data_IF_725474285480
#
_entry.id   IF_725474285480
#
_cell.length_a   1.000
_cell.length_b   1.000
_cell.length_c   1.000
_cell.angle_alpha   90.00
_cell.angle_beta   90.00
_cell.angle_gamma   90.00
#
_symmetry.space_group_name_H-M   'P 1'
#
loop_
_entity.id
_entity.type
_entity.pdbx_description
1 polymer ?
#
# COMPACT_ATOMS: atom_id res chain seq x y z
N UNK A 1 38.97 9.49 -33.80
CA UNK A 1 38.72 9.26 -32.51
C UNK A 1 37.24 8.83 -33.01
N UNK A 2 37.05 7.27 -32.43
CA UNK A 2 35.39 6.90 -32.85
C UNK A 2 34.34 7.44 -32.15
N UNK A 3 33.23 7.32 -33.31
CA UNK A 3 31.67 7.67 -32.62
C UNK A 3 30.98 6.46 -31.13
N UNK A 4 29.94 6.50 -30.79
CA UNK A 4 28.43 6.44 -31.51
C UNK A 4 26.79 6.81 -30.97
N UNK A 5 26.36 6.52 -32.00
CA UNK A 5 24.38 5.87 -31.78
C UNK A 5 24.02 7.70 -32.06
N UNK A 6 23.11 7.19 -33.06
CA UNK A 6 22.09 6.50 -33.38
C UNK A 6 20.80 6.68 -32.71
N UNK A 7 19.72 7.14 -33.52
CA UNK A 7 18.48 6.99 -33.00
C UNK A 7 17.92 5.84 -32.83
N UNK A 8 17.12 5.76 -31.60
CA UNK A 8 15.99 4.63 -31.71
C UNK A 8 15.01 5.67 -31.02
N UNK A 9 13.62 5.71 -31.91
CA UNK A 9 12.49 6.47 -30.78
C UNK A 9 11.64 5.80 -29.75
N UNK A 10 12.11 6.23 -28.46
CA UNK A 10 10.69 5.61 -27.88
C UNK A 10 9.61 7.19 -28.18
N UNK A 11 8.64 6.51 -28.94
CA UNK A 11 7.20 7.48 -28.85
C UNK A 11 6.88 8.18 -27.69
N UNK A 12 7.05 9.36 -27.83
CA UNK A 12 6.70 10.12 -26.32
C UNK A 12 5.04 9.78 -26.98
N UNK A 13 3.93 8.75 -26.60
CA UNK A 13 2.73 8.81 -26.57
C UNK A 13 1.82 9.45 -25.58
N UNK A 14 1.77 10.89 -26.20
CA UNK A 14 0.80 11.96 -25.40
C UNK A 14 -0.40 11.13 -25.29
N UNK A 15 -0.52 10.46 -23.34
CA UNK A 15 -1.40 10.45 -22.90
C UNK A 15 -2.38 11.71 -22.69
N UNK A 16 -3.21 12.76 -22.59
CA UNK A 16 -3.22 14.00 -21.93
C UNK A 16 -3.48 14.01 -20.75
N UNK A 17 -3.71 15.32 -19.83
CA UNK A 17 -3.81 15.26 -18.81
C UNK A 17 -5.22 15.35 -18.00
N UNK A 18 -4.88 13.67 -17.98
CA UNK A 18 -6.22 12.77 -17.16
C UNK A 18 -5.40 12.90 -15.55
N UNK A 19 -5.52 13.83 -14.77
CA UNK A 19 -5.45 13.78 -13.31
C UNK A 19 -5.53 11.98 -13.13
N UNK A 20 -4.24 11.93 -12.99
CA UNK A 20 -3.15 10.53 -12.89
C UNK A 20 -3.80 10.54 -10.95
N UNK A 21 -5.55 10.23 -11.15
CA UNK A 21 -5.54 9.64 -9.48
C UNK A 21 -4.92 8.37 -9.56
N UNK A 22 -3.81 8.59 -8.98
CA UNK A 22 -2.68 6.90 -9.07
C UNK A 22 -3.87 6.67 -7.42
N UNK A 23 -4.23 5.17 -7.99
CA UNK A 23 -5.56 4.61 -7.24
C UNK A 23 -4.18 4.78 -5.65
N UNK A 24 -5.10 4.91 -4.57
CA UNK A 24 -3.40 5.03 -3.16
C UNK A 24 -3.08 3.39 -3.06
N UNK A 25 -1.72 3.55 -2.83
CA UNK A 25 -0.82 2.79 -3.05
C UNK A 25 -1.51 1.96 -1.88
N UNK A 26 -1.80 0.52 -2.45
CA UNK A 26 -2.23 -0.70 -1.25
C UNK A 26 -1.33 -1.94 -1.50
N UNK A 27 -0.95 -2.04 0.36
CA UNK A 27 -0.08 -3.24 0.51
C UNK A 27 -1.05 -4.39 1.11
N UNK A 28 -0.39 -5.42 0.55
CA UNK A 28 -0.83 -6.54 1.35
C UNK A 28 -0.25 -7.48 2.32
N UNK A 29 -0.34 -7.46 3.36
CA UNK A 29 0.30 -8.18 4.23
C UNK A 29 -0.66 -9.15 5.68
N UNK A 30 -0.07 -10.46 5.57
CA UNK A 30 -0.61 -11.29 6.35
C UNK A 30 -2.02 -11.50 6.20
N UNK A 31 -2.57 -11.18 5.39
CA UNK A 31 -4.31 -11.19 5.13
C UNK A 31 -4.71 -9.02 5.72
N UNK A 32 -4.17 -9.14 6.08
CA UNK A 32 -4.41 -7.14 6.03
C UNK A 32 -3.96 -6.41 4.57
N UNK A 33 -4.60 -5.92 4.38
CA UNK A 33 -4.67 -4.06 3.63
C UNK A 33 -4.37 -3.05 4.22
N UNK A 34 -2.89 -2.58 3.56
CA UNK A 34 -2.70 -1.60 4.27
C UNK A 34 -3.01 -0.38 2.89
N UNK A 35 -3.69 0.42 3.47
CA UNK A 35 -4.06 1.65 2.18
C UNK A 35 -3.72 2.84 2.47
N UNK A 36 -2.91 3.87 1.68
CA UNK A 36 -2.37 5.00 1.96
C UNK A 36 -3.92 5.74 1.69
N UNK A 37 -4.10 6.53 3.08
CA UNK A 37 -5.07 7.55 2.87
C UNK A 37 -4.95 9.12 2.05
N UNK A 38 -3.62 9.58 2.55
CA UNK A 38 -3.52 10.80 2.45
C UNK A 38 -1.56 10.93 2.03
N UNK A 39 -1.02 12.21 2.76
CA UNK A 39 0.03 12.54 2.80
C UNK A 39 1.45 11.55 3.71
N UNK A 40 1.88 11.07 3.59
CA UNK A 40 3.30 10.11 4.18
C UNK A 40 3.90 11.08 5.26
N UNK A 41 3.04 12.24 6.08
CA UNK A 41 3.59 13.39 6.73
C UNK A 41 2.73 13.17 7.99
N UNK A 42 1.53 12.30 8.03
CA UNK A 42 0.62 12.75 9.15
C UNK A 42 0.69 10.95 9.72
N UNK A 43 0.34 11.37 10.99
CA UNK A 43 0.17 10.11 11.68
C UNK A 43 -0.63 8.98 11.54
N UNK A 44 -1.46 9.96 10.71
CA UNK A 44 -2.61 8.60 9.96
C UNK A 44 -2.98 8.09 9.10
N UNK A 45 -1.57 8.21 8.00
CA UNK A 45 -1.36 7.93 6.97
C UNK A 45 -1.67 6.80 6.10
N UNK A 46 -1.42 5.83 7.12
CA UNK A 46 -1.85 3.99 6.28
C UNK A 46 -3.02 4.04 7.49
N UNK A 47 -4.55 3.34 6.69
CA UNK A 47 -5.13 2.59 7.38
C UNK A 47 -4.96 0.83 7.07
N UNK A 48 -5.44 0.73 8.16
CA UNK A 48 -4.81 -1.41 8.15
C UNK A 48 -6.61 -1.74 8.39
N UNK A 49 -6.66 -2.63 7.17
CA UNK A 49 -8.04 -3.58 7.21
C UNK A 49 -7.79 -4.82 7.35
N UNK A 50 -7.61 -5.59 8.13
CA UNK A 50 -7.83 -7.27 7.80
C UNK A 50 -8.90 -7.64 6.70
N UNK A 51 -8.32 -8.88 5.70
CA UNK A 51 -9.34 -9.79 4.64
C UNK A 51 -10.80 -9.86 5.26
N UNK A 52 -11.11 -10.32 6.89
CA UNK A 52 -12.16 -10.76 7.43
C UNK A 52 -13.06 -9.47 7.82
N UNK A 53 -12.75 -8.17 7.31
CA UNK A 53 -13.37 -6.87 7.52
C UNK A 53 -13.01 -6.20 9.11
N UNK A 54 -12.66 -6.77 9.80
CA UNK A 54 -11.48 -6.24 10.94
C UNK A 54 -10.89 -5.40 10.78
N UNK A 55 -11.57 -3.77 11.24
CA UNK A 55 -10.19 -2.91 11.39
C UNK A 55 -9.48 -3.25 12.16
N UNK A 56 -8.16 -2.71 12.38
CA UNK A 56 -6.82 -2.99 12.72
C UNK A 56 -6.51 -1.96 13.65
N UNK A 57 -6.60 -0.62 12.72
CA UNK A 57 -6.35 0.69 12.83
C UNK A 57 -5.75 1.22 12.00
N UNK A 58 -4.54 2.61 12.16
CA UNK A 58 -3.72 3.20 11.88
C UNK A 58 -2.34 3.36 11.77
N UNK A 59 -1.70 3.73 10.87
CA UNK A 59 -0.15 3.97 11.17
C UNK A 59 0.38 4.48 10.45
N UNK A 60 1.24 5.58 10.50
CA UNK A 60 1.97 6.51 10.33
C UNK A 60 3.70 6.07 8.95
N UNK A 61 3.11 5.06 9.08
CA UNK A 61 4.28 4.33 8.27
C UNK A 61 4.13 2.73 7.88
N UNK A 62 4.58 2.00 7.09
CA UNK A 62 4.52 0.95 6.50
C UNK A 62 4.90 0.24 7.16
N UNK A 63 6.10 0.43 7.84
CA UNK A 63 7.10 -0.40 9.02
C UNK A 63 6.39 -0.45 10.64
N UNK A 64 5.68 0.63 11.29
CA UNK A 64 4.71 0.62 12.25
C UNK A 64 3.33 -0.28 11.66
N UNK A 65 2.88 0.25 10.58
CA UNK A 65 1.44 -0.71 10.16
C UNK A 65 2.12 -2.20 10.34
N UNK A 66 2.99 -2.97 9.81
CA UNK A 66 3.35 -4.08 9.88
C UNK A 66 3.37 -4.83 11.18
N UNK A 67 4.42 -3.62 11.99
CA UNK A 67 4.26 -4.41 13.82
C UNK A 67 2.79 -4.32 13.86
N UNK A 68 1.92 -3.56 13.99
CA UNK A 68 0.45 -3.22 14.43
C UNK A 68 -0.53 -4.34 13.68
N UNK A 69 -0.20 -4.77 12.72
CA UNK A 69 -0.46 -6.30 11.86
C UNK A 69 0.11 -7.56 12.89
N UNK A 70 1.61 -7.61 12.90
CA UNK A 70 1.82 -8.86 13.51
C UNK A 70 1.44 -9.06 14.61
N UNK A 71 1.51 -8.03 15.68
CA UNK A 71 0.93 -7.74 17.34
C UNK A 71 -0.78 -8.30 17.28
N UNK A 72 -1.49 -7.70 16.22
CA UNK A 72 -2.64 -7.56 16.57
C UNK A 72 -3.45 -8.88 15.73
N UNK A 73 -2.69 -9.37 14.47
CA UNK A 73 -3.13 -10.54 13.35
C UNK A 73 -3.11 -11.53 14.30
N UNK A 74 -2.66 -12.37 15.55
CA UNK A 74 -2.43 -13.38 16.31
C UNK A 74 -3.59 -13.29 17.11
N UNK A 75 -4.19 -11.76 17.82
CA UNK A 75 -5.40 -12.14 18.67
C UNK A 75 -6.68 -12.11 17.59
N UNK A 76 -6.34 -11.63 16.53
CA UNK A 76 -7.35 -11.51 15.61
C UNK A 76 -8.06 -13.08 14.80
N UNK A 77 -6.88 -13.71 14.46
CA UNK A 77 -6.84 -15.00 14.15
C UNK A 77 -7.65 -16.25 15.03
N UNK A 78 -7.02 -15.91 16.63
CA UNK A 78 -7.29 -16.73 17.79
C UNK A 78 -8.91 -16.54 17.79
N UNK A 79 -9.39 -15.25 17.46
CA UNK A 79 -10.80 -14.70 18.16
C UNK A 79 -11.85 -15.51 16.50
N UNK A 80 -11.39 -15.27 15.49
CA UNK A 80 -11.66 -16.07 14.74
C UNK A 80 -12.12 -17.72 14.40
N UNK A 81 -10.76 -18.42 14.80
CA UNK A 81 -10.67 -19.98 15.23
C UNK A 81 -11.94 -20.29 16.64
N UNK A 82 -12.31 -19.07 17.33
CA UNK A 82 -13.01 -19.74 18.49
C UNK A 82 -14.13 -19.18 18.05
N UNK A 83 -14.41 -19.13 16.65
CA UNK A 83 -15.64 -18.77 16.63
C UNK A 83 -16.49 -19.84 15.16
N UNK A 84 -15.25 -20.30 15.36
CA UNK A 84 -15.86 -21.63 13.97
C UNK A 84 -15.55 -22.92 15.02
#
# INVERSE_FOLDING_TARGET
MPEPFSCDSVQLTAAGPMSQVCAPPTWTHRGCTVELLGCPDQEDAFSIRHCSGAWLGTASSLDAARELIDARILLLRQRLAARG
#
